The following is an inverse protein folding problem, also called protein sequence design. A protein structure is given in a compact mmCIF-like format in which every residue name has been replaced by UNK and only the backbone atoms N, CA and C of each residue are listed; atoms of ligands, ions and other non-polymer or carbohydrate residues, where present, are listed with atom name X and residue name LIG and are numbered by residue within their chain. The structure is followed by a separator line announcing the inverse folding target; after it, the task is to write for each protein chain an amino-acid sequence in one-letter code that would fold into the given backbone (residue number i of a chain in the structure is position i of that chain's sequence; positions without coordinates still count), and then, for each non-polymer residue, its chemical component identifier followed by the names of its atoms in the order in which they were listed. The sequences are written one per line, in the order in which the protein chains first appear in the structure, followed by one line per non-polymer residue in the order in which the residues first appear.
data_IF_309389211647
#
_entry.id   IF_309389211647
#
_cell.length_a   1.000
_cell.length_b   1.000
_cell.length_c   1.000
_cell.angle_alpha   90.00
_cell.angle_beta   90.00
_cell.angle_gamma   90.00
#
_symmetry.space_group_name_H-M   'P 1'
#
loop_
_entity.id
_entity.type
_entity.pdbx_description
1 polymer ?
#
# COMPACT_ATOMS: atom_id res chain seq x y z
N UNK A 1 -0.97 -0.83 -6.90
CA UNK A 1 0.13 -1.04 -7.58
C UNK A 1 0.12 -0.57 -8.98
N UNK A 2 1.60 -0.90 -9.85
CA UNK A 2 0.99 -0.48 -11.10
C UNK A 2 1.22 -1.58 -11.78
N UNK A 3 0.82 -2.12 -13.12
CA UNK A 3 0.79 -2.96 -13.94
C UNK A 3 2.38 -3.64 -13.98
N UNK A 4 2.41 -5.14 -13.22
CA UNK A 4 3.38 -6.16 -13.50
C UNK A 4 3.85 -5.87 -15.47
N UNK A 5 2.91 -5.80 -16.01
CA UNK A 5 3.35 -5.67 -17.79
C UNK A 5 4.30 -4.86 -18.22
N UNK A 6 3.45 -3.47 -17.58
CA UNK A 6 4.16 -2.19 -18.10
C UNK A 6 5.63 -2.16 -17.78
N UNK A 7 6.47 -2.91 -16.43
CA UNK A 7 7.95 -3.03 -16.35
C UNK A 7 8.43 -3.73 -17.50
N UNK A 8 8.02 -4.63 -18.19
CA UNK A 8 7.86 -5.70 -18.99
C UNK A 8 7.99 -5.26 -20.25
N UNK A 9 7.03 -4.50 -20.55
CA UNK A 9 6.83 -3.88 -22.30
C UNK A 9 7.78 -2.75 -22.30
N UNK A 10 8.02 -2.02 -21.20
CA UNK A 10 8.29 -0.41 -20.99
C UNK A 10 8.73 -0.21 -19.90
N UNK A 11 10.01 -0.63 -20.02
CA UNK A 11 10.89 0.05 -18.33
C UNK A 11 11.04 1.55 -18.58
N UNK A 12 11.79 2.04 -20.06
CA UNK A 12 12.31 3.39 -19.79
C UNK A 12 10.83 4.16 -19.71
N UNK A 13 9.87 3.89 -20.28
CA UNK A 13 8.68 5.12 -20.00
C UNK A 13 8.50 4.84 -17.90
N UNK A 14 8.42 3.49 -17.80
CA UNK A 14 8.35 3.59 -16.14
C UNK A 14 9.23 4.58 -15.52
N UNK A 15 10.66 4.29 -15.92
CA UNK A 15 11.67 5.04 -15.05
C UNK A 15 11.65 6.68 -15.52
N UNK A 16 10.97 7.01 -16.49
CA UNK A 16 11.13 8.08 -17.07
C UNK A 16 9.43 8.83 -15.93
N UNK A 17 8.39 8.65 -16.04
CA UNK A 17 7.62 8.71 -14.72
C UNK A 17 8.08 8.56 -13.95
N UNK A 18 9.05 7.74 -12.90
CA UNK A 18 9.05 7.89 -11.73
C UNK A 18 9.88 8.77 -11.79
N UNK A 19 11.00 8.91 -11.54
CA UNK A 19 11.88 10.26 -12.09
C UNK A 19 10.87 11.31 -12.37
N UNK A 20 9.82 12.15 -12.96
CA UNK A 20 8.86 12.94 -12.40
C UNK A 20 8.44 13.56 -11.29
N UNK A 21 8.15 12.11 -10.76
CA UNK A 21 8.35 11.98 -8.93
C UNK A 21 9.83 12.25 -8.04
N UNK A 22 10.60 12.83 -8.94
CA UNK A 22 12.22 12.68 -8.10
C UNK A 22 12.52 10.88 -7.42
N UNK A 23 11.26 10.44 -7.79
CA UNK A 23 11.67 8.86 -7.49
C UNK A 23 12.57 8.27 -8.15
N UNK A 24 14.00 7.45 -7.59
CA UNK A 24 14.75 6.79 -8.59
C UNK A 24 14.59 5.72 -8.45
N UNK A 25 14.41 4.82 -9.80
CA UNK A 25 14.07 3.15 -9.72
C UNK A 25 15.25 2.73 -10.79
N UNK A 26 15.72 1.80 -9.46
CA UNK A 26 16.89 1.03 -10.14
C UNK A 26 16.36 0.19 -10.93
N UNK A 27 16.22 0.55 -12.49
CA UNK A 27 16.14 -0.28 -13.44
C UNK A 27 16.91 -1.97 -13.46
N UNK A 28 18.05 -1.42 -13.32
CA UNK A 28 19.17 -2.73 -13.42
C UNK A 28 18.87 -3.61 -12.49
N UNK A 29 18.47 -3.36 -11.10
CA UNK A 29 18.41 -4.36 -10.38
C UNK A 29 17.07 -5.10 -10.86
N UNK A 30 16.10 -4.69 -11.07
CA UNK A 30 14.48 -4.93 -11.51
C UNK A 30 14.20 -5.89 -12.66
N UNK A 31 15.51 -5.42 -13.77
CA UNK A 31 16.34 -6.44 -14.93
C UNK A 31 17.15 -7.49 -14.56
N UNK A 32 17.54 -7.20 -13.49
CA UNK A 32 18.75 -8.74 -12.71
C UNK A 32 17.37 -9.64 -12.41
N UNK A 33 16.37 -9.26 -11.67
CA UNK A 33 15.64 -9.92 -10.54
C UNK A 33 14.45 -10.86 -12.09
N UNK A 34 14.02 -9.93 -12.53
CA UNK A 34 13.08 -10.54 -13.64
C UNK A 34 13.68 -11.68 -14.50
N UNK A 35 15.35 -11.30 -14.97
CA UNK A 35 15.89 -12.30 -15.72
C UNK A 35 15.96 -13.48 -14.76
N UNK A 36 16.75 -13.76 -13.33
CA UNK A 36 16.65 -14.51 -12.69
C UNK A 36 15.19 -15.29 -12.58
N UNK A 37 14.24 -14.49 -11.96
CA UNK A 37 12.71 -15.45 -12.23
C UNK A 37 12.49 -15.82 -13.02
N UNK A 38 12.93 -15.33 -14.47
CA UNK A 38 12.17 -16.47 -15.84
C UNK A 38 13.32 -17.72 -15.73
N UNK A 39 14.55 -17.78 -15.37
CA UNK A 39 15.13 -18.67 -16.12
C UNK A 39 15.00 -19.44 -14.45
N UNK A 40 15.04 -19.22 -13.42
CA UNK A 40 14.40 -20.54 -12.10
C UNK A 40 12.63 -20.50 -12.92
N UNK A 41 11.98 -19.63 -13.52
CA UNK A 41 10.71 -20.12 -13.66
C UNK A 41 10.86 -21.48 -14.81
N UNK A 42 11.71 -21.08 -15.80
CA UNK A 42 11.46 -22.12 -16.95
C UNK A 42 12.47 -23.85 -16.23
N UNK A 43 13.44 -23.66 -15.34
CA UNK A 43 14.02 -24.70 -14.96
C UNK A 43 12.77 -25.68 -14.01
N UNK A 44 11.64 -24.59 -13.18
CA UNK A 44 11.02 -25.46 -12.87
C UNK A 44 10.41 -26.14 -13.72
N UNK A 45 9.86 -25.61 -14.44
CA UNK A 45 8.98 -26.12 -15.50
C UNK A 45 9.28 -27.24 -16.11
N UNK A 46 10.87 -27.27 -16.37
CA UNK A 46 11.41 -28.16 -17.14
C UNK A 46 12.19 -29.49 -16.39
N UNK A 47 11.64 -29.17 -14.96
CA UNK A 47 12.00 -30.27 -13.96
C UNK A 47 10.56 -31.17 -13.68
N UNK A 48 9.38 -29.72 -13.39
CA UNK A 48 8.19 -30.26 -13.47
C UNK A 48 7.86 -31.61 -14.71
N UNK A 49 8.46 -31.13 -15.76
CA UNK A 49 8.08 -32.10 -17.12
C UNK A 49 8.77 -33.54 -17.04
N UNK A 50 9.92 -33.27 -16.57
CA UNK A 50 10.87 -34.14 -16.51
C UNK A 50 10.43 -35.52 -15.04
N UNK A 51 10.20 -34.90 -14.62
CA UNK A 51 9.87 -35.96 -12.88
C UNK A 51 7.96 -36.64 -13.83
N UNK A 52 7.60 -35.81 -14.63
CA UNK A 52 6.04 -36.08 -14.74
C UNK A 52 6.33 -37.42 -16.14
N UNK A 53 6.88 -37.23 -16.94
CA UNK A 53 7.70 -38.41 -18.14
C UNK A 53 8.42 -39.59 -17.36
N UNK A 54 9.71 -39.21 -16.41
CA UNK A 54 9.92 -40.12 -15.46
C UNK A 54 8.89 -41.34 -14.50
N UNK A 55 7.87 -40.66 -14.27
CA UNK A 55 7.31 -41.06 -13.35
C UNK A 55 6.09 -42.30 -13.90
N UNK A 56 5.72 -41.61 -15.25
CA UNK A 56 5.07 -42.83 -16.26
C UNK A 56 5.76 -43.81 -16.39
N UNK A 57 7.40 -43.25 -16.98
CA UNK A 57 7.87 -44.52 -16.95
C UNK A 57 8.35 -45.06 -16.01
N UNK A 58 7.89 -44.98 -15.25
CA UNK A 58 8.09 -46.10 -13.99
C UNK A 58 7.05 -47.15 -13.96
N UNK A 59 5.69 -46.54 -14.45
CA UNK A 59 4.46 -47.21 -14.29
C UNK A 59 4.35 -48.22 -15.35
N UNK A 60 5.34 -47.88 -16.71
CA UNK A 60 5.25 -48.79 -17.32
C UNK A 60 6.58 -50.05 -17.39
N UNK A 61 7.42 -49.51 -16.73
CA UNK A 61 8.47 -50.57 -16.32
C UNK A 61 8.14 -51.83 -15.44
N UNK A 62 6.94 -51.09 -14.51
CA UNK A 62 6.23 -51.89 -13.46
C UNK A 62 5.37 -52.65 -14.06
N UNK A 63 4.81 -52.63 -15.27
CA UNK A 63 3.95 -53.37 -16.08
C UNK A 63 4.72 -54.90 -16.86
N UNK A 64 6.07 -54.12 -17.35
CA UNK A 64 6.67 -55.04 -18.01
C UNK A 64 7.35 -56.26 -17.25
N UNK A 65 7.91 -55.89 -15.80
CA UNK A 65 8.14 -56.88 -14.43
C UNK A 65 9.94 -56.32 -14.49
N UNK A 66 10.11 -55.19 -15.01
CA UNK A 66 11.44 -54.39 -15.10
C UNK A 66 11.95 -53.83 -13.72
N UNK A 67 12.97 -53.52 -13.14
CA UNK A 67 13.76 -53.16 -12.11
C UNK A 67 13.55 -51.57 -12.29
N UNK A 68 12.77 -51.38 -11.36
CA UNK A 68 12.36 -49.32 -11.42
C UNK A 68 12.83 -48.73 -10.12
N UNK A 69 13.87 -49.25 -9.16
CA UNK A 69 14.48 -48.59 -8.23
C UNK A 69 15.45 -47.71 -8.80
N UNK A 70 15.97 -47.69 -10.16
CA UNK A 70 17.15 -46.94 -10.74
C UNK A 70 15.96 -45.78 -10.78
N UNK A 71 14.89 -45.58 -11.48
CA UNK A 71 13.86 -45.15 -12.34
C UNK A 71 13.15 -44.30 -10.54
N UNK A 72 12.98 -44.85 -9.27
CA UNK A 72 12.49 -44.33 -8.24
C UNK A 72 13.23 -43.44 -7.88
N UNK A 73 14.73 -43.74 -7.74
CA UNK A 73 15.60 -42.85 -6.99
C UNK A 73 16.10 -41.66 -8.07
N UNK A 74 16.03 -41.56 -9.38
CA UNK A 74 16.10 -40.59 -10.25
C UNK A 74 14.87 -39.92 -10.01
N UNK A 75 13.77 -40.16 -10.01
CA UNK A 75 12.20 -39.51 -9.75
C UNK A 75 12.66 -38.57 -8.44
N UNK A 76 13.19 -38.99 -7.27
CA UNK A 76 13.46 -38.48 -5.91
C UNK A 76 14.63 -37.31 -6.25
N UNK A 77 15.17 -37.97 -6.85
CA UNK A 77 16.57 -36.84 -6.88
C UNK A 77 15.99 -35.38 -7.44
N UNK A 78 15.20 -35.83 -9.18
CA UNK A 78 14.06 -34.73 -9.58
C UNK A 78 13.50 -34.15 -8.39
N UNK A 79 12.30 -34.86 -7.89
CA UNK A 79 11.10 -34.30 -6.87
C UNK A 79 12.28 -33.05 -5.86
N UNK A 80 13.15 -33.25 -5.39
CA UNK A 80 14.19 -32.92 -4.70
C UNK A 80 14.69 -30.99 -5.30
N UNK A 81 15.27 -31.06 -6.75
CA UNK A 81 15.67 -30.22 -7.02
C UNK A 81 14.30 -29.27 -7.90
N UNK A 82 13.41 -29.96 -8.10
CA UNK A 82 12.13 -29.10 -8.25
C UNK A 82 11.72 -28.10 -6.94
N UNK A 83 11.56 -28.70 -6.01
CA UNK A 83 11.08 -28.35 -4.51
C UNK A 83 12.19 -27.32 -4.49
N UNK A 84 13.52 -27.19 -4.53
CA UNK A 84 14.57 -25.86 -4.35
C UNK A 84 14.42 -25.02 -5.58
N UNK A 85 13.90 -25.36 -6.74
CA UNK A 85 13.48 -24.64 -7.68
C UNK A 85 12.38 -23.91 -7.18
N UNK A 86 11.50 -24.34 -6.96
CA UNK A 86 10.11 -23.60 -6.36
C UNK A 86 10.73 -22.56 -5.15
N UNK A 87 11.04 -23.24 -4.16
CA UNK A 87 11.43 -22.25 -3.12
C UNK A 87 12.33 -21.25 -3.66
N UNK A 88 13.33 -21.32 -4.33
CA UNK A 88 14.06 -20.16 -5.12
C UNK A 88 12.94 -18.95 -5.97
N UNK A 89 11.84 -19.68 -6.78
CA UNK A 89 10.90 -19.02 -7.66
C UNK A 89 9.90 -18.21 -6.80
N UNK A 90 9.85 -18.81 -5.43
CA UNK A 90 8.84 -18.22 -4.51
C UNK A 90 9.87 -16.85 -3.61
N UNK A 91 10.61 -17.24 -3.47
CA UNK A 91 11.41 -16.37 -2.93
C UNK A 91 11.93 -15.08 -3.66
N UNK A 92 12.42 -15.37 -4.80
CA UNK A 92 12.15 -14.28 -5.82
C UNK A 92 10.87 -13.49 -5.93
N UNK A 93 9.27 -13.73 -6.61
CA UNK A 93 8.20 -13.18 -6.46
C UNK A 93 8.29 -12.53 -5.44
N UNK A 94 8.42 -12.97 -3.61
CA UNK A 94 8.43 -12.51 -3.00
C UNK A 94 9.90 -11.17 -2.84
N UNK A 95 10.34 -11.23 -3.16
CA UNK A 95 11.69 -9.74 -3.54
C UNK A 95 10.89 -8.97 -4.61
N UNK A 96 10.50 -9.15 -5.50
CA UNK A 96 9.70 -8.26 -6.89
C UNK A 96 8.29 -7.43 -6.00
N UNK A 97 7.41 -8.56 -5.09
CA UNK A 97 6.44 -8.15 -4.85
C UNK A 97 7.16 -6.79 -4.07
N UNK A 98 7.76 -6.87 -3.02
CA UNK A 98 8.44 -5.76 -1.87
C UNK A 98 8.93 -4.90 -2.95
N UNK A 99 9.62 -5.24 -3.92
CA UNK A 99 10.19 -3.88 -4.69
C UNK A 99 9.10 -3.21 -5.49
N UNK A 100 7.71 -4.17 -5.64
CA UNK A 100 6.73 -2.87 -6.23
C UNK A 100 5.90 -2.60 -5.78
N UNK A 101 5.80 -2.92 -4.36
CA UNK A 101 4.89 -2.43 -3.49
C UNK A 101 5.56 -0.83 -2.52
N UNK A 102 6.96 -0.69 -3.24
CA UNK A 102 7.54 0.56 -2.43
C UNK A 102 7.51 1.44 -3.90
N UNK A 103 6.80 1.20 -4.85
CA UNK A 103 6.83 2.03 -6.35
C UNK A 103 5.79 2.85 -5.97
N UNK A 104 6.42 4.22 -6.11
CA UNK A 104 4.75 5.21 -6.14
C UNK A 104 3.80 5.46 -7.29
N UNK A 105 2.54 5.82 -7.04
CA UNK A 105 1.63 5.29 -8.83
C UNK A 105 2.50 6.43 -9.55
N UNK A 106 2.35 6.17 -11.47
CA UNK A 106 2.55 7.44 -12.51
C UNK A 106 1.51 8.54 -12.60
N UNK A 107 2.48 9.70 -12.57
CA UNK A 107 1.42 11.04 -12.90
C UNK A 107 0.70 10.94 -13.54
N UNK A 108 -0.60 11.32 -13.40
CA UNK A 108 -1.28 11.84 -14.73
C UNK A 108 -0.42 13.03 -15.97
N UNK A 109 -0.34 12.84 -17.64
CA UNK A 109 -0.15 13.54 -18.46
C UNK A 109 -0.04 14.90 -18.17
N UNK A 110 -1.73 15.22 -17.43
CA UNK A 110 -1.91 17.16 -16.87
C UNK A 110 -1.18 17.03 -15.63
N UNK A 111 -1.03 16.58 -14.82
CA UNK A 111 0.09 16.86 -13.35
C UNK A 111 1.38 17.64 -14.31
N UNK A 112 1.73 19.04 -13.35
CA UNK A 112 2.30 19.58 -13.79
C UNK A 112 3.81 19.27 -13.20
N UNK A 113 5.32 19.02 -14.24
CA UNK A 113 6.05 18.74 -13.10
C UNK A 113 6.94 19.45 -12.36
N UNK A 114 7.07 19.42 -11.01
CA UNK A 114 7.94 19.83 -10.20
C UNK A 114 8.85 19.44 -9.10
N UNK A 115 9.30 19.98 -8.38
CA UNK A 115 10.55 18.95 -7.20
C UNK A 115 10.28 19.26 -5.85
N UNK A 116 9.23 20.05 -5.71
CA UNK A 116 8.94 20.70 -4.23
C UNK A 116 7.39 21.48 -4.63
N UNK A 117 6.72 21.65 -3.31
CA UNK A 117 5.87 22.11 -3.21
C UNK A 117 5.71 24.16 -4.01
N UNK A 118 6.62 24.27 -4.23
CA UNK A 118 6.60 25.42 -4.79
C UNK A 118 6.40 25.57 -6.59
N UNK A 119 6.76 24.42 -6.76
CA UNK A 119 5.77 24.11 -8.40
C UNK A 119 4.89 24.25 -8.43
N UNK A 120 3.89 24.13 -6.91
CA UNK A 120 2.55 23.75 -7.36
C UNK A 120 1.94 25.31 -8.43
N UNK A 121 0.70 24.81 -8.76
CA UNK A 121 0.08 26.06 -9.61
C UNK A 121 -1.21 26.23 -8.69
N UNK A 122 -1.35 27.63 -8.60
CA UNK A 122 -2.58 27.78 -8.07
C UNK A 122 -3.66 28.02 -9.47
N UNK A 123 -4.63 26.97 -9.47
CA UNK A 123 -5.65 26.33 -10.18
C UNK A 123 -7.16 27.54 -10.03
N UNK A 124 -7.37 27.99 -8.67
CA UNK A 124 -8.89 28.92 -8.53
C UNK A 124 -8.64 29.34 -7.29
N UNK A 125 -9.24 31.08 -7.13
CA UNK A 125 -9.11 31.27 -5.58
C UNK A 125 -10.66 31.61 -5.68
N UNK A 126 -11.20 31.39 -4.18
CA UNK A 126 -12.66 32.13 -3.73
C UNK A 126 -13.03 32.46 -2.89
N UNK A 127 -13.71 33.58 -2.53
CA UNK A 127 -13.49 35.11 -1.27
C UNK A 127 -12.62 35.58 -1.22
N UNK A 128 -12.27 36.82 -0.43
CA UNK A 128 -11.68 37.60 -0.36
C UNK A 128 -11.10 37.11 0.85
N UNK A 129 -9.99 37.76 1.35
CA UNK A 129 -9.19 37.67 2.34
C UNK A 129 -9.29 38.56 3.57
N UNK A 130 -9.63 38.58 4.59
CA UNK A 130 -10.43 39.21 5.72
C UNK A 130 -9.53 40.46 5.93
N UNK A 131 -10.03 41.74 5.91
CA UNK A 131 -9.04 42.70 6.30
C UNK A 131 -9.51 43.07 7.87
N UNK A 132 -8.33 42.86 8.74
CA UNK A 132 -9.07 43.67 10.69
C UNK A 132 -8.21 45.11 10.65
N UNK A 133 -9.06 45.41 11.59
CA UNK A 133 -8.76 46.99 11.98
C UNK A 133 -7.86 46.68 13.15
N UNK A 134 -7.33 45.17 13.73
CA UNK A 134 -7.04 45.20 14.85
C UNK A 134 -5.68 44.25 14.52
N UNK A 135 -5.03 43.78 15.74
CA UNK A 135 -3.78 42.77 15.05
C UNK A 135 -4.54 41.53 14.90
N UNK A 136 -4.81 40.91 14.14
CA UNK A 136 -5.20 39.41 14.29
C UNK A 136 -4.27 37.98 14.96
N UNK A 137 -5.01 37.85 16.19
CA UNK A 137 -4.50 36.82 16.57
C UNK A 137 -4.43 34.65 16.50
N UNK A 138 -3.84 34.29 16.12
CA UNK A 138 -3.87 32.73 16.18
C UNK A 138 -4.80 31.82 16.91
N UNK A 139 -5.05 30.84 16.21
CA UNK A 139 -5.84 29.80 16.95
C UNK A 139 -5.86 29.26 18.36
N UNK A 140 -4.29 29.58 18.61
CA UNK A 140 -3.89 28.62 19.60
C UNK A 140 -4.06 30.32 21.03
N UNK A 141 -3.64 31.48 20.92
CA UNK A 141 -4.09 32.50 21.91
C UNK A 141 -5.92 32.88 21.40
N UNK A 142 -6.46 32.37 21.12
CA UNK A 142 -7.81 32.74 20.80
C UNK A 142 -8.29 31.14 21.64
N UNK A 143 -8.06 30.30 21.16
CA UNK A 143 -8.37 29.36 22.24
C UNK A 143 -8.00 29.12 23.23
N UNK A 144 -7.29 29.58 24.11
CA UNK A 144 -6.26 29.75 25.30
C UNK A 144 -6.98 31.10 26.18
N UNK A 145 -7.86 31.87 25.30
CA UNK A 145 -8.31 33.59 26.27
C UNK A 145 -9.70 32.81 26.38
N UNK A 146 -10.52 31.99 25.30
CA UNK A 146 -11.98 31.72 25.81
C UNK A 146 -11.52 30.20 26.84
N UNK A 147 -10.62 29.72 26.96
CA UNK A 147 -10.49 28.56 27.76
C UNK A 147 -11.22 27.28 27.50
N UNK A 148 -11.30 27.24 26.17
CA UNK A 148 -11.65 26.38 25.00
C UNK A 148 -10.59 24.91 24.34
N UNK A 149 -9.42 25.86 24.14
CA UNK A 149 -8.53 24.72 23.70
C UNK A 149 -7.15 24.80 24.95
N UNK A 150 -7.25 23.66 25.07
CA UNK A 150 -5.81 22.81 26.14
C UNK A 150 -5.09 22.50 26.02
N UNK A 151 -3.81 22.65 25.49
CA UNK A 151 -2.56 21.88 24.95
C UNK A 151 -1.69 21.12 26.29
N UNK A 152 -1.77 21.62 27.36
CA UNK A 152 -0.91 21.18 28.49
C UNK A 152 -2.05 19.88 28.70
N UNK A 153 -2.95 20.45 29.32
CA UNK A 153 -3.89 18.93 29.16
C UNK A 153 -3.73 17.98 28.49
N UNK A 154 -3.69 18.36 27.21
CA UNK A 154 -3.76 17.27 25.93
C UNK A 154 -2.47 16.79 26.08
N UNK A 155 -1.08 17.34 26.45
CA UNK A 155 0.03 16.64 27.01
C UNK A 155 0.15 15.89 28.25
N UNK A 156 -0.25 15.77 29.45
CA UNK A 156 -0.53 15.76 30.28
C UNK A 156 -1.54 14.35 30.27
N UNK A 157 -2.39 14.20 29.56
CA UNK A 157 -3.19 12.50 29.24
C UNK A 157 -2.54 11.70 28.57
N UNK A 158 -1.66 12.48 27.04
CA UNK A 158 -1.27 11.46 26.16
C UNK A 158 0.11 11.65 25.78
N UNK A 159 0.45 12.89 25.04
CA UNK A 159 1.78 13.67 24.69
C UNK A 159 1.58 14.92 23.74
N UNK A 160 3.04 15.10 23.14
CA UNK A 160 2.74 16.57 22.30
C UNK A 160 1.96 15.83 21.16
N UNK A 161 1.03 17.45 20.53
CA UNK A 161 0.78 17.15 19.85
C UNK A 161 -1.24 16.44 19.86
N UNK A 162 -1.24 16.73 20.98
CA UNK A 162 -2.78 16.37 21.32
C UNK A 162 -3.23 17.40 22.12
N UNK A 163 -4.87 17.91 22.20
CA UNK A 163 -5.35 18.55 22.55
C UNK A 163 -6.13 18.45 23.47
N UNK A 164 -7.22 19.15 24.23
CA UNK A 164 -8.96 19.05 24.89
C UNK A 164 -9.19 20.48 24.24
N UNK A 165 -10.26 19.82 23.82
CA UNK A 165 -11.42 21.10 23.17
C UNK A 165 -12.55 21.47 24.74
N UNK A 166 -12.74 22.50 25.17
CA UNK A 166 -14.30 22.62 26.09
C UNK A 166 -14.76 23.46 25.60
N UNK A 167 -16.03 23.24 26.42
CA UNK A 167 -16.89 23.99 26.05
C UNK A 167 -17.93 24.55 24.55
N UNK A 168 -18.35 25.91 24.44
CA UNK A 168 -18.49 26.07 22.92
C UNK A 168 -17.45 25.25 22.00
N UNK A 169 -16.28 25.90 21.79
CA UNK A 169 -15.61 25.11 21.12
C UNK A 169 -15.26 23.91 20.91
N UNK A 170 -15.56 23.07 21.70
CA UNK A 170 -15.79 21.46 21.81
C UNK A 170 -17.17 20.87 21.39
N UNK A 171 -18.23 22.26 21.04
CA UNK A 171 -19.60 22.05 20.43
C UNK A 171 -19.25 22.43 18.93
N UNK A 172 -18.82 23.69 18.94
CA UNK A 172 -18.15 24.15 17.47
C UNK A 172 -17.67 22.87 16.67
N UNK A 173 -16.53 22.31 16.87
CA UNK A 173 -16.01 21.31 16.43
C UNK A 173 -16.80 20.27 16.16
N UNK A 174 -17.45 19.59 16.53
CA UNK A 174 -18.48 18.55 16.26
C UNK A 174 -19.44 19.16 15.33
N UNK A 175 -19.96 20.50 15.72
CA UNK A 175 -20.82 20.94 14.67
C UNK A 175 -20.40 21.10 13.21
N UNK A 176 -19.19 21.65 12.61
CA UNK A 176 -18.31 21.32 11.86
C UNK A 176 -18.39 20.17 11.49
N UNK A 177 -18.53 19.08 12.20
CA UNK A 177 -18.23 17.54 11.73
C UNK A 177 -19.77 17.18 10.94
N UNK A 178 -20.74 17.47 11.61
CA UNK A 178 -22.06 17.28 11.22
C UNK A 178 -22.74 18.16 9.89
N UNK A 179 -21.93 19.55 10.29
CA UNK A 179 -22.51 19.99 8.97
C UNK A 179 -21.74 19.53 7.51
N UNK A 180 -20.35 18.57 7.84
CA UNK A 180 -19.95 18.40 6.56
C UNK A 180 -20.49 16.66 6.33
N UNK A 181 -20.89 16.09 7.36
CA UNK A 181 -21.59 14.92 6.69
C UNK A 181 -22.97 14.76 6.65
N UNK A 182 -23.79 16.03 6.58
CA UNK A 182 -24.86 16.37 6.21
C UNK A 182 -24.91 16.66 4.99
N UNK A 183 -24.16 17.84 4.72
CA UNK A 183 -24.04 18.13 2.85
C UNK A 183 -23.58 17.49 2.48
N UNK A 184 -22.64 16.15 2.75
CA UNK A 184 -22.13 15.39 1.53
C UNK A 184 -23.03 14.24 1.41
N UNK A 185 -23.80 13.73 2.47
CA UNK A 185 -24.69 12.87 2.64
C UNK A 185 -26.38 13.40 1.62
N UNK A 186 -27.12 14.68 2.15
CA UNK A 186 -28.07 15.32 1.50
C UNK A 186 -27.54 15.92 -0.01
N UNK A 187 -26.73 16.58 -0.21
CA UNK A 187 -26.34 17.19 -1.65
C UNK A 187 -25.69 16.83 -2.63
N UNK A 188 -24.72 15.93 -2.04
CA UNK A 188 -23.38 15.39 -3.09
C UNK A 188 -23.29 13.73 -3.03
N UNK A 189 -24.79 13.36 -2.83
CA UNK A 189 -25.19 11.68 -3.10
C UNK A 189 -24.46 10.69 -1.94
N UNK A 190 -23.31 10.92 -1.17
CA UNK A 190 -22.52 10.20 -0.63
C UNK A 190 -23.70 9.39 0.56
N UNK A 191 -23.38 8.08 0.68
CA UNK A 191 -23.60 6.97 1.38
C UNK A 191 -22.63 7.15 2.97
N UNK A 192 -23.13 7.57 3.91
CA UNK A 192 -22.80 8.37 5.29
C UNK A 192 -22.58 6.50 5.61
N UNK A 193 -21.19 6.07 6.35
CA UNK A 193 -20.67 4.82 6.75
C UNK A 193 -19.82 4.82 7.92
N UNK A 194 -19.87 4.41 9.23
CA UNK A 194 -19.31 4.01 9.80
C UNK A 194 -18.43 2.60 10.44
N UNK A 195 -17.07 3.04 10.43
CA UNK A 195 -16.32 2.35 10.11
C UNK A 195 -15.20 1.92 11.24
N UNK A 196 -14.32 1.04 11.58
CA UNK A 196 -13.55 0.67 12.64
C UNK A 196 -12.06 1.65 12.43
N UNK A 197 -11.70 1.69 13.23
CA UNK A 197 -10.98 2.73 13.68
C UNK A 197 -9.53 2.31 13.89
N UNK A 198 -9.38 0.91 13.78
CA UNK A 198 -8.53 -0.09 14.03
C UNK A 198 -8.47 -0.70 12.73
N UNK A 199 -7.52 -0.92 11.72
CA UNK A 199 -7.75 -1.77 10.27
C UNK A 199 -6.21 -2.51 10.77
N UNK A 200 -6.55 -3.89 9.67
CA UNK A 200 -5.72 -5.18 9.37
C UNK A 200 -4.12 -4.45 8.63
N UNK A 201 -3.17 -4.95 8.67
CA UNK A 201 -2.21 -4.68 8.01
C UNK A 201 -2.89 -4.67 6.62
N UNK A 202 -3.73 -5.94 5.78
CA UNK A 202 -3.61 -5.70 4.45
C UNK A 202 -4.48 -4.80 4.17
N UNK A 203 -5.30 -3.86 4.77
CA UNK A 203 -5.86 -2.55 4.64
C UNK A 203 -5.41 -1.69 3.97
N UNK A 204 -4.24 -1.94 5.03
CA UNK A 204 -3.06 -0.39 5.13
C UNK A 204 -2.49 -0.63 3.74
N UNK A 205 -2.09 -1.97 3.35
CA UNK A 205 -1.51 -2.47 2.25
C UNK A 205 -2.54 -2.28 0.94
N UNK A 206 -3.44 -2.14 0.81
CA UNK A 206 -4.72 -1.91 -0.55
C UNK A 206 -4.70 -0.43 -0.71
N UNK A 207 -4.31 0.52 1.12
CA UNK A 207 -4.27 2.00 0.34
C UNK A 207 -2.77 2.84 0.34
N UNK A 208 -1.90 1.87 0.36
CA UNK A 208 -0.71 2.09 0.02
C UNK A 208 0.17 2.61 1.58
N UNK A 209 -0.24 2.60 2.55
CA UNK A 209 -0.12 2.98 4.14
C UNK A 209 1.48 2.05 3.78
N UNK A 210 0.88 0.68 3.73
CA UNK A 210 2.20 -0.36 4.05
C UNK A 210 2.74 -0.75 2.89
N UNK A 211 4.39 -1.37 2.80
CA UNK A 211 5.05 -1.46 3.83
C UNK A 211 5.68 0.02 3.82
N UNK A 212 5.79 1.06 2.84
CA UNK A 212 6.67 2.51 3.18
C UNK A 212 6.46 3.49 3.85
N UNK A 213 5.57 3.32 4.88
CA UNK A 213 5.17 4.18 5.97
C UNK A 213 4.57 3.50 7.17
N UNK A 214 5.04 2.76 7.62
CA UNK A 214 4.93 2.26 8.94
C UNK A 214 5.05 2.98 9.98
N UNK A 215 6.31 3.59 9.88
CA UNK A 215 6.97 4.42 10.87
C UNK A 215 5.87 5.41 11.47
N UNK A 216 5.05 6.21 10.19
CA UNK A 216 3.86 6.91 10.68
C UNK A 216 2.84 6.52 11.22
N UNK A 217 2.55 5.34 11.78
CA UNK A 217 1.04 4.65 11.91
C UNK A 217 1.42 4.71 13.63
N UNK A 218 0.18 4.95 14.45
CA UNK A 218 0.27 4.12 15.85
C UNK A 218 -0.26 2.87 15.67
N UNK A 219 1.01 1.78 15.80
CA UNK A 219 0.35 0.62 16.34
C UNK A 219 0.15 -0.64 17.59
N UNK A 220 -0.98 -1.01 17.33
CA UNK A 220 -1.45 -1.62 18.68
C UNK A 220 -0.37 -3.24 19.13
N UNK A 221 -0.27 -3.52 19.83
CA UNK A 221 1.12 -5.00 20.44
C UNK A 221 -0.34 -6.01 20.52
N UNK A 222 -0.74 -5.94 19.72
CA UNK A 222 -1.67 -7.33 19.65
C UNK A 222 -0.96 -8.42 18.70
N UNK A 223 -1.60 -9.43 18.47
CA UNK A 223 -1.37 -10.86 17.16
C UNK A 223 -2.95 -11.59 16.53
N UNK A 224 -3.28 -10.91 15.56
CA UNK A 224 -2.40 -9.96 14.44
C UNK A 224 -2.54 -8.62 14.93
N UNK A 225 -1.42 -7.49 14.54
CA UNK A 225 -1.47 -6.33 15.07
C UNK A 225 -2.35 -5.51 13.90
N UNK A 226 -2.92 -4.80 15.03
CA UNK A 226 -3.92 -3.69 14.48
C UNK A 226 -3.26 -2.48 13.94
N UNK A 227 -3.99 -1.47 13.91
CA UNK A 227 -2.58 0.29 13.13
C UNK A 227 -4.19 0.84 13.31
N UNK A 228 -3.95 1.87 13.90
CA UNK A 228 -4.99 2.97 14.19
C UNK A 228 -4.98 3.85 12.55
N UNK A 229 -5.97 4.33 12.36
CA UNK A 229 -5.84 4.46 11.31
C UNK A 229 -5.79 5.97 10.78
N UNK A 230 -4.82 6.40 9.59
CA UNK A 230 -4.24 7.85 9.69
C UNK A 230 -5.48 8.54 9.31
N UNK A 231 -6.43 7.82 8.11
CA UNK A 231 -7.63 8.39 7.54
C UNK A 231 -8.67 7.50 6.93
N UNK A 232 -9.80 8.15 7.53
CA UNK A 232 -10.77 7.30 6.80
C UNK A 232 -10.72 6.54 5.21
N UNK A 233 -10.28 6.88 4.50
CA UNK A 233 -9.51 6.66 3.21
C UNK A 233 -9.42 4.91 3.17
N UNK A 234 -8.29 4.67 4.63
CA UNK A 234 -8.19 3.00 4.60
C UNK A 234 -9.38 2.17 4.82
N UNK A 235 -10.13 1.94 5.56
CA UNK A 235 -11.39 1.31 5.49
C UNK A 235 -12.51 1.62 4.96
N UNK A 236 -12.88 2.78 4.30
CA UNK A 236 -13.58 3.30 2.96
C UNK A 236 -13.19 2.33 1.54
N UNK A 237 -12.31 2.51 1.16
CA UNK A 237 -11.80 2.28 -0.12
C UNK A 237 -11.54 0.64 -0.26
N UNK A 238 -11.30 0.21 1.20
CA UNK A 238 -10.92 -1.53 1.29
C UNK A 238 -12.74 -2.19 1.60
N UNK A 239 -13.79 -1.56 1.31
CA UNK A 239 -14.99 -2.00 1.64
C UNK A 239 -15.47 -2.76 0.44
N UNK A 240 -14.83 -2.58 -0.84
CA UNK A 240 -14.33 -3.02 -1.92
C UNK A 240 -13.49 -3.93 -2.24
N UNK A 241 -12.52 -4.18 -1.53
CA UNK A 241 -11.07 -5.29 -1.64
C UNK A 241 -12.07 -6.65 -1.81
N UNK A 242 -11.61 -7.25 -2.57
CA UNK A 242 -12.08 -8.68 -2.95
C UNK A 242 -13.19 -8.77 -3.24
N UNK A 243 -14.18 -7.61 -4.40
CA UNK A 243 -15.16 -7.90 -4.71
C UNK A 243 -15.18 -7.32 -5.68
N UNK A 244 -16.08 -8.14 -6.51
CA UNK A 244 -16.46 -7.99 -7.86
C UNK A 244 -17.56 -6.79 -7.89
N UNK A 245 -17.70 -5.72 -8.12
CA UNK A 245 -18.54 -5.01 -8.08
C UNK A 245 -19.22 -5.11 -9.44
N UNK A 246 -20.95 -5.32 -9.72
CA UNK A 246 -22.09 -5.51 -10.40
C UNK A 246 -21.85 -3.96 -11.55
#
# INVERSE_FOLDING_TARGET
MLDPRLFRIDLDFVKEQLNRRSFNFNTEFYAELEARRKDVQVKTQELQNERNSRSKAIGQAKAKGEDVQPLLNEVQHLGDELKAAETALAGIQTEMETLMEGIPNILDESVPDGKSEDFNLEISRWGDEPEFDFEPKDHVDLGAKLKGIDFELGAKIASSRFVVLNGPLARLQRAIIQLMLDTHTAEHGYSETYVPFLANADSLRGTGQLPKFEADLFKANDDPALYLIPTAEVPVTNIVRDVIVS
#
